data_IF_579488331055
#
_entry.id   IF_579488331055
#
_cell.length_a   1.000
_cell.length_b   1.000
_cell.length_c   1.000
_cell.angle_alpha   90.00
_cell.angle_beta   90.00
_cell.angle_gamma   90.00
#
_symmetry.space_group_name_H-M   'P 1'
#
loop_
_entity.id
_entity.type
_entity.pdbx_description
1 polymer ?
#
# COMPACT_ATOMS: atom_id res chain seq x y z
N UNK A 1 15.33 8.89 -8.35
CA UNK A 1 13.94 8.90 -7.94
C UNK A 1 13.26 8.54 -6.85
N UNK A 2 13.15 8.97 -6.15
CA UNK A 2 12.26 8.03 -5.01
C UNK A 2 11.24 7.04 -5.17
N UNK A 3 11.63 5.75 -4.39
CA UNK A 3 10.90 4.75 -5.03
C UNK A 3 9.58 4.70 -4.35
N UNK A 4 8.39 4.20 -5.19
CA UNK A 4 7.34 4.34 -4.56
C UNK A 4 7.27 3.02 -3.70
N UNK A 5 5.91 3.00 -2.88
CA UNK A 5 5.40 1.55 -1.90
C UNK A 5 5.10 1.20 -3.27
N UNK A 6 5.51 -0.10 -3.38
CA UNK A 6 5.11 -1.75 -4.18
C UNK A 6 4.22 -2.49 -2.81
N UNK A 7 3.61 -3.58 -3.60
CA UNK A 7 3.02 -4.52 -3.01
C UNK A 7 3.89 -5.54 -2.05
N UNK A 8 4.98 -5.61 -2.58
CA UNK A 8 5.86 -6.87 -2.37
C UNK A 8 6.35 -6.13 -1.10
N UNK A 9 6.30 -4.46 -0.76
CA UNK A 9 7.28 -4.22 -0.06
C UNK A 9 5.99 -4.69 1.60
N UNK A 10 5.36 -5.54 1.55
CA UNK A 10 4.52 -5.42 2.60
C UNK A 10 4.37 -7.19 3.05
N UNK A 11 5.53 -7.42 3.98
CA UNK A 11 5.52 -8.92 3.63
C UNK A 11 4.48 -9.79 4.85
N UNK A 12 3.90 -8.95 5.64
CA UNK A 12 3.29 -9.75 6.92
C UNK A 12 1.97 -8.65 7.00
N UNK A 13 0.59 -9.33 7.46
CA UNK A 13 -0.45 -8.76 7.82
C UNK A 13 -0.34 -7.18 8.69
N UNK A 14 0.89 -7.63 10.12
CA UNK A 14 0.83 -6.49 10.66
C UNK A 14 1.79 -5.08 9.95
N UNK A 15 2.37 -5.63 8.63
CA UNK A 15 2.94 -4.50 8.10
C UNK A 15 1.28 -3.22 7.99
N UNK A 16 0.02 -4.20 7.75
CA UNK A 16 -0.97 -3.11 7.55
C UNK A 16 -0.82 -1.72 8.54
N UNK A 17 -0.51 -2.14 9.82
CA UNK A 17 -1.19 -1.27 10.64
C UNK A 17 -0.04 0.00 10.85
N UNK A 18 1.29 0.30 9.81
CA UNK A 18 1.99 1.09 9.64
C UNK A 18 1.77 1.43 8.26
N UNK A 19 1.02 1.63 7.73
CA UNK A 19 0.63 1.44 6.64
C UNK A 19 0.39 3.55 5.98
N UNK A 20 0.45 4.10 7.08
CA UNK A 20 0.64 5.66 6.93
C UNK A 20 1.93 6.06 6.68
N UNK A 21 2.99 5.25 7.61
CA UNK A 21 4.40 5.38 7.32
C UNK A 21 5.01 4.73 5.62
N UNK A 22 4.41 3.45 5.43
CA UNK A 22 5.08 2.68 4.53
C UNK A 22 4.49 3.39 3.28
N UNK A 23 3.61 3.78 2.75
CA UNK A 23 2.80 4.60 1.98
C UNK A 23 3.45 5.67 1.49
N UNK A 24 4.93 5.98 0.38
CA UNK A 24 5.00 6.70 0.05
C UNK A 24 4.96 7.32 -1.47
N UNK A 25 4.82 8.38 -1.41
CA UNK A 25 4.40 9.35 -2.67
C UNK A 25 5.99 9.34 -3.44
N UNK A 26 6.36 8.92 -4.42
CA UNK A 26 7.73 9.10 -5.64
C UNK A 26 7.71 10.62 -5.48
N UNK A 27 6.38 11.65 -6.15
CA UNK A 27 6.57 12.87 -6.40
C UNK A 27 5.58 13.40 -5.01
N UNK A 28 6.48 13.35 -4.05
CA UNK A 28 6.03 14.23 -2.47
C UNK A 28 6.15 15.82 -2.98
N UNK A 29 7.38 15.99 -3.48
CA UNK A 29 7.62 17.53 -3.45
C UNK A 29 7.00 18.21 -4.67
N UNK A 30 6.29 17.74 -6.03
CA UNK A 30 6.09 17.97 -6.77
C UNK A 30 4.17 17.97 -7.04
N UNK A 31 3.63 17.77 -5.54
CA UNK A 31 2.18 17.77 -6.29
C UNK A 31 2.07 18.15 -4.19
N UNK A 32 0.49 19.25 -4.70
CA UNK A 32 -0.30 19.46 -3.72
C UNK A 32 -0.91 18.45 -2.93
N UNK A 33 -0.88 19.06 -1.60
CA UNK A 33 -1.58 18.32 -0.47
C UNK A 33 -2.32 17.21 -0.73
N UNK A 34 -3.69 17.59 -1.55
CA UNK A 34 -4.65 16.77 -1.69
C UNK A 34 -4.60 15.71 -2.61
N UNK A 35 -3.83 16.34 -3.45
CA UNK A 35 -3.44 15.35 -4.80
C UNK A 35 -2.42 13.74 -4.11
N UNK A 36 -1.58 14.26 -3.24
CA UNK A 36 -0.87 12.75 -2.58
C UNK A 36 -1.63 12.70 -1.21
N UNK A 37 -2.45 13.11 -0.22
CA UNK A 37 -3.62 12.24 0.45
C UNK A 37 -4.56 11.28 -0.57
N UNK A 38 -5.12 11.86 -1.78
CA UNK A 38 -6.21 11.08 -2.85
C UNK A 38 -5.32 9.65 -2.82
N UNK A 39 -3.76 10.00 -3.49
CA UNK A 39 -3.07 8.56 -4.03
C UNK A 39 -2.36 8.15 -2.92
N UNK A 40 -2.18 8.06 -1.92
CA UNK A 40 -1.62 7.67 -0.33
C UNK A 40 -3.26 6.63 -0.04
N UNK A 41 -4.31 7.31 0.11
CA UNK A 41 -5.71 6.19 0.34
C UNK A 41 -5.88 5.53 -0.94
N UNK A 42 -5.37 5.79 -2.03
CA UNK A 42 -5.47 4.37 -3.25
C UNK A 42 -4.48 3.30 -2.59
N UNK A 43 -3.03 3.97 -2.34
CA UNK A 43 -2.12 2.77 -2.30
C UNK A 43 -2.62 2.02 -0.85
N UNK A 44 -2.98 2.71 -0.04
CA UNK A 44 -3.86 1.72 1.18
C UNK A 44 -4.85 0.80 0.95
N UNK A 45 -5.82 1.17 0.02
CA UNK A 45 -6.61 0.42 -0.53
C UNK A 45 -6.38 -0.44 -1.06
N UNK A 46 -5.21 -0.49 -2.47
CA UNK A 46 -4.77 -1.58 -2.74
C UNK A 46 -3.65 -2.32 -2.23
N UNK A 47 -2.88 -1.86 -1.11
CA UNK A 47 -2.56 -2.89 -0.73
C UNK A 47 -3.48 -4.02 0.22
N UNK A 48 -4.05 -3.33 0.75
CA UNK A 48 -5.17 -4.11 1.46
C UNK A 48 -5.85 -4.96 0.88
N UNK A 49 -6.24 -4.98 -0.44
CA UNK A 49 -7.08 -5.67 -1.15
C UNK A 49 -6.38 -6.93 -1.92
N UNK A 50 -4.86 -6.52 -2.10
CA UNK A 50 -4.13 -7.41 -2.32
C UNK A 50 -3.70 -8.70 -0.96
N UNK A 51 -3.65 -8.33 -0.19
CA UNK A 51 -2.97 -9.30 1.09
C UNK A 51 -4.46 -9.91 1.45
N UNK A 52 -5.57 -9.60 1.50
CA UNK A 52 -7.08 -10.06 1.63
C UNK A 52 -7.12 -11.35 0.72
N UNK A 53 -7.11 -10.89 -0.79
CA UNK A 53 -6.99 -11.86 -1.67
C UNK A 53 -6.04 -12.75 -2.13
N UNK A 54 -4.95 -12.58 -1.61
CA UNK A 54 -3.57 -13.36 -1.13
C UNK A 54 -4.37 -14.47 -0.61
N UNK A 55 -4.40 -14.13 0.35
CA UNK A 55 -4.89 -15.07 1.64
C UNK A 55 -6.20 -15.78 1.66
N UNK A 56 -6.88 -15.24 0.84
CA UNK A 56 -8.43 -15.88 0.10
C UNK A 56 -7.92 -16.93 -0.79
N UNK A 57 -7.41 -16.74 -1.46
CA UNK A 57 -6.40 -17.69 -2.47
C UNK A 57 -5.25 -18.89 -1.79
N UNK A 58 -4.96 -18.91 -0.56
CA UNK A 58 -3.93 -19.49 0.29
C UNK A 58 -5.22 -20.31 0.94
N UNK A 59 -6.31 -19.61 1.63
CA UNK A 59 -7.38 -20.33 2.33
C UNK A 59 -8.04 -21.51 1.47
N UNK A 60 -8.32 -21.03 0.30
CA UNK A 60 -9.07 -22.14 -0.96
C UNK A 60 -8.06 -23.01 -1.10
N UNK A 61 -7.10 -23.14 -0.84
CA UNK A 61 -6.16 -24.14 -1.45
C UNK A 61 -5.84 -25.22 0.19
N UNK A 62 -6.77 -25.20 1.23
CA UNK A 62 -6.64 -25.99 2.19
C UNK A 62 -7.76 -26.76 2.46
#
# INVERSE_FOLDING_TARGET
MAKRTSVNDIKDIEDLDNLGEIVKDKRKHKRTSDKKERRNRHYVKLLIKQQVTHKEDEDSFL
#
